data_IF_378584565085
#
_entry.id   IF_378584565085
#
_cell.length_a   1.000
_cell.length_b   1.000
_cell.length_c   1.000
_cell.angle_alpha   90.00
_cell.angle_beta   90.00
_cell.angle_gamma   90.00
#
_symmetry.space_group_name_H-M   'P 1'
#
loop_
_entity.id
_entity.type
_entity.pdbx_description
1 polymer ?
#
# COMPACT_ATOMS: atom_id res chain seq x y z
N UNK A 1 -1.33 -11.98 -25.26
CA UNK A 1 -2.54 -12.41 -25.13
C UNK A 1 -2.65 -12.84 -23.31
N UNK A 2 -1.77 -13.77 -22.62
CA UNK A 2 -1.73 -14.02 -21.36
C UNK A 2 -1.34 -12.97 -20.71
N UNK A 3 -0.45 -11.89 -20.70
CA UNK A 3 0.04 -10.46 -20.21
C UNK A 3 -0.73 -9.67 -19.88
N UNK A 4 -1.07 -9.50 -20.81
CA UNK A 4 -2.72 -8.32 -20.94
C UNK A 4 -3.80 -8.39 -20.32
N UNK A 5 -4.31 -9.95 -19.95
CA UNK A 5 -5.70 -10.33 -18.77
C UNK A 5 -4.88 -9.94 -17.78
N UNK A 6 -3.69 -10.53 -17.71
CA UNK A 6 -3.01 -10.30 -16.19
C UNK A 6 -3.11 -8.49 -15.55
N UNK A 7 -3.04 -7.86 -16.50
CA UNK A 7 -2.81 -6.65 -16.33
C UNK A 7 -3.90 -6.10 -15.95
N UNK A 8 -5.05 -6.34 -16.96
CA UNK A 8 -6.29 -5.91 -16.84
C UNK A 8 -7.13 -5.86 -15.54
N UNK A 9 -6.83 -7.55 -14.98
CA UNK A 9 -7.23 -7.99 -13.83
C UNK A 9 -6.67 -7.43 -12.59
N UNK A 10 -4.90 -6.88 -12.19
CA UNK A 10 -4.69 -5.94 -11.59
C UNK A 10 -5.39 -4.49 -11.29
N UNK A 11 -5.77 -4.01 -12.53
CA UNK A 11 -6.73 -2.76 -12.71
C UNK A 11 -7.25 -2.85 -11.73
N UNK A 12 -7.94 -3.75 -12.03
CA UNK A 12 -9.40 -3.92 -11.20
C UNK A 12 -9.24 -4.05 -9.54
N UNK A 13 -7.86 -5.00 -9.30
CA UNK A 13 -7.59 -4.98 -7.88
C UNK A 13 -7.13 -3.73 -7.15
N UNK A 14 -6.31 -3.20 -7.95
CA UNK A 14 -5.82 -1.57 -7.46
C UNK A 14 -6.74 -0.88 -6.96
N UNK A 15 -7.51 -0.48 -8.41
CA UNK A 15 -8.82 0.05 -8.07
C UNK A 15 -9.91 -0.72 -6.78
N UNK A 16 -9.90 -1.83 -6.27
CA UNK A 16 -10.68 -1.78 -5.21
C UNK A 16 -9.83 -1.91 -4.20
N UNK A 17 -8.58 -2.01 -4.12
CA UNK A 17 -7.57 -1.49 -2.72
C UNK A 17 -8.07 0.17 -2.45
N UNK A 18 -7.43 1.08 -3.83
CA UNK A 18 -8.13 2.24 -3.36
C UNK A 18 -9.11 2.53 -2.97
N UNK A 19 -10.17 1.95 -3.66
CA UNK A 19 -11.91 2.56 -2.80
C UNK A 19 -12.21 1.75 -1.47
N UNK A 20 -11.15 0.60 -0.78
CA UNK A 20 -11.31 0.43 0.35
C UNK A 20 -12.53 -0.23 0.92
N UNK A 21 -13.68 -0.88 0.38
CA UNK A 21 -14.55 -1.40 0.57
C UNK A 21 -14.96 -3.07 -0.25
N UNK A 22 -15.49 -3.39 1.11
CA UNK A 22 -16.18 -5.01 0.93
C UNK A 22 -16.95 -4.90 -0.42
N UNK A 23 -17.79 -3.89 -0.70
CA UNK A 23 -18.62 -3.86 -1.78
C UNK A 23 -17.86 -4.74 -2.80
N UNK A 24 -16.25 -4.49 -3.24
CA UNK A 24 -15.38 -4.82 -4.30
C UNK A 24 -15.22 -6.20 -4.26
N UNK A 25 -15.52 -6.69 -3.40
CA UNK A 25 -15.45 -8.76 -3.81
C UNK A 25 -16.45 -9.05 -4.70
N UNK A 26 -17.61 -8.11 -4.57
CA UNK A 26 -18.27 -8.54 -5.94
C UNK A 26 -18.18 -8.63 -7.41
N UNK A 27 -16.85 -7.51 -7.61
CA UNK A 27 -16.55 -7.19 -8.86
C UNK A 27 -14.94 -8.31 -8.83
N UNK A 28 -14.13 -8.31 -8.00
CA UNK A 28 -12.96 -9.42 -8.07
C UNK A 28 -13.49 -10.85 -8.83
N UNK A 29 -12.29 -11.13 -9.53
CA UNK A 29 -11.60 -12.83 -10.17
C UNK A 29 -12.16 -13.22 -8.64
N UNK A 30 -12.70 -14.42 -8.77
CA UNK A 30 -12.77 -15.89 -7.51
C UNK A 30 -11.93 -16.24 -6.96
N UNK A 31 -10.59 -15.79 -7.58
CA UNK A 31 -9.16 -16.19 -7.14
C UNK A 31 -8.41 -15.12 -6.00
N UNK A 32 -8.78 -13.71 -6.30
CA UNK A 32 -8.30 -12.65 -5.98
C UNK A 32 -9.51 -12.21 -4.46
N UNK A 33 -10.32 -12.41 -4.47
CA UNK A 33 -11.52 -12.53 -3.36
C UNK A 33 -10.99 -12.83 -1.81
N UNK A 34 -9.97 -13.90 -1.98
CA UNK A 34 -9.52 -14.45 -0.41
C UNK A 34 -8.22 -13.52 -0.08
N UNK A 35 -7.14 -12.93 -0.89
CA UNK A 35 -6.84 -11.79 -0.60
C UNK A 35 -6.95 -10.73 0.11
N UNK A 36 -8.20 -9.91 -1.07
CA UNK A 36 -8.69 -9.06 -0.91
C UNK A 36 -9.42 -8.63 0.37
N UNK A 37 -10.31 -10.23 0.48
CA UNK A 37 -10.93 -9.98 2.28
C UNK A 37 -10.33 -10.22 3.44
N UNK A 38 -8.59 -10.73 3.30
CA UNK A 38 -8.30 -10.60 4.41
C UNK A 38 -6.89 -9.72 4.44
N UNK A 39 -6.70 -8.71 3.23
CA UNK A 39 -6.52 -7.30 3.61
C UNK A 39 -7.37 -6.48 4.39
N UNK A 40 -8.75 -6.47 4.08
CA UNK A 40 -9.93 -5.61 4.59
C UNK A 40 -9.96 -6.17 6.24
N UNK A 41 -9.91 -7.64 6.52
CA UNK A 41 -10.41 -8.34 7.78
C UNK A 41 -9.48 -7.73 8.89
N UNK A 42 -8.18 -8.11 8.26
CA UNK A 42 -6.87 -7.45 9.01
C UNK A 42 -7.05 -5.81 9.46
N UNK A 43 -7.09 -4.86 8.74
CA UNK A 43 -7.49 -3.69 8.76
C UNK A 43 -8.59 -3.68 9.66
N UNK A 44 -9.63 -3.61 9.57
CA UNK A 44 -10.78 -3.69 10.30
C UNK A 44 -10.64 -4.32 11.78
N UNK A 45 -9.72 -5.33 11.86
CA UNK A 45 -9.61 -5.85 13.32
C UNK A 45 -8.79 -4.99 14.24
N UNK A 46 -8.04 -3.79 13.32
CA UNK A 46 -6.73 -2.94 13.80
C UNK A 46 -7.89 -2.07 13.84
N UNK A 47 -8.55 -1.66 13.54
CA UNK A 47 -9.45 -0.65 13.81
C UNK A 47 -10.64 -0.62 14.94
N UNK A 48 -10.76 -2.06 15.41
CA UNK A 48 -11.34 -1.92 16.31
C UNK A 48 -10.94 -2.04 17.72
N UNK A 49 -9.47 -3.01 17.38
CA UNK A 49 -8.40 -2.68 18.46
C UNK A 49 -7.74 -1.36 18.85
N UNK A 50 -7.81 -0.62 18.08
CA UNK A 50 -7.22 1.15 18.13
C UNK A 50 -8.24 2.06 18.51
N UNK A 51 -9.78 1.26 18.65
CA UNK A 51 -11.07 2.51 18.81
C UNK A 51 -10.83 2.41 20.03
N UNK A 52 -10.70 0.80 21.04
CA UNK A 52 -10.21 1.30 22.70
C UNK A 52 -9.33 2.25 22.89
N UNK A 53 -8.56 2.47 22.04
CA UNK A 53 -7.40 2.87 22.85
C UNK A 53 -7.51 4.37 22.26
N UNK A 54 -8.59 4.72 21.91
CA UNK A 54 -8.08 6.14 20.87
C UNK A 54 -7.21 6.29 19.70
N UNK A 55 -6.98 5.38 19.20
CA UNK A 55 -5.46 5.45 17.98
C UNK A 55 -6.12 5.16 16.67
N UNK A 56 -7.76 4.98 16.25
CA UNK A 56 -7.80 5.01 15.43
C UNK A 56 -7.26 5.34 13.94
N UNK A 57 -6.61 6.62 14.37
CA UNK A 57 -5.84 7.79 13.53
C UNK A 57 -4.60 7.10 12.55
N UNK A 58 -3.83 5.98 13.57
CA UNK A 58 -2.60 5.26 13.39
C UNK A 58 -3.13 4.41 12.39
N UNK A 59 -4.13 3.63 12.50
CA UNK A 59 -4.75 2.77 11.27
C UNK A 59 -5.32 3.38 10.00
N UNK A 60 -5.37 4.52 9.93
CA UNK A 60 -5.92 5.64 8.60
C UNK A 60 -4.81 5.69 7.66
N UNK A 61 -3.26 6.11 9.03
CA UNK A 61 -2.23 5.88 8.33
C UNK A 61 -1.71 4.87 7.77
N UNK A 62 -1.58 3.69 8.62
CA UNK A 62 -1.25 2.59 7.82
C UNK A 62 -2.24 1.39 6.71
N UNK A 63 -3.62 2.33 6.17
CA UNK A 63 -4.27 2.57 5.30
C UNK A 63 -3.80 3.07 3.87
N UNK A 64 -3.44 4.17 4.06
CA UNK A 64 -2.84 5.30 3.34
C UNK A 64 -1.53 4.63 2.69
N UNK A 65 -0.84 4.14 3.30
CA UNK A 65 0.62 3.53 3.13
C UNK A 65 -0.15 2.20 2.32
N UNK A 66 -0.78 1.24 2.37
CA UNK A 66 -0.51 0.54 1.92
C UNK A 66 -1.44 0.74 0.23
N UNK A 67 -2.20 1.37 0.27
CA UNK A 67 -2.84 2.20 -1.10
C UNK A 67 -1.49 2.99 -1.92
N UNK A 68 -0.92 3.34 -1.03
CA UNK A 68 -0.11 3.54 -2.12
C UNK A 68 0.95 2.65 -2.41
N UNK A 69 1.35 1.94 -1.48
CA UNK A 69 2.23 0.28 -1.53
C UNK A 69 1.70 -0.60 -3.47
N UNK A 70 0.54 -0.78 -3.28
CA UNK A 70 -0.66 -1.17 -4.39
C UNK A 70 -0.21 -0.95 -5.46
N UNK A 71 -0.34 0.89 -5.27
CA UNK A 71 -0.62 1.75 -6.50
C UNK A 71 0.83 1.58 -7.10
N UNK A 72 1.82 1.80 -6.58
CA UNK A 72 2.97 1.45 -7.07
C UNK A 72 3.70 -0.23 -7.50
N UNK A 73 3.09 -1.09 -6.85
CA UNK A 73 2.92 -2.58 -8.06
C UNK A 73 2.41 -2.02 -9.49
N UNK A 74 1.34 -1.37 -9.49
CA UNK A 74 0.18 -1.35 -10.68
C UNK A 74 1.24 -0.62 -11.88
N UNK A 75 2.10 0.90 -10.80
CA UNK A 75 3.28 1.55 -11.98
C UNK A 75 3.93 0.90 -12.62
N UNK A 76 4.65 -0.65 -11.92
CA UNK A 76 5.10 -1.46 -12.02
C UNK A 76 4.72 -2.39 -13.61
N UNK A 77 3.69 -2.66 -12.97
CA UNK A 77 3.08 -3.58 -14.33
C UNK A 77 2.91 -2.91 -15.51
N UNK A 78 2.72 -1.50 -15.00
CA UNK A 78 1.91 -0.89 -16.18
C UNK A 78 3.70 -0.25 -17.00
N UNK A 79 4.59 -0.82 -17.01
CA UNK A 79 6.13 -0.18 -17.46
C UNK A 79 5.97 -1.44 -18.13
N UNK A 80 6.06 -2.71 -17.53
CA UNK A 80 5.90 -4.18 -18.27
C UNK A 80 5.45 -4.04 -19.36
N UNK A 81 3.86 -4.04 -19.28
CA UNK A 81 3.14 -3.91 -20.02
C UNK A 81 3.14 -2.88 -21.54
N UNK A 82 3.66 -1.82 -21.03
CA UNK A 82 3.62 -0.89 -22.38
C UNK A 82 5.26 -1.07 -22.90
N UNK A 83 5.75 -1.91 -22.37
CA UNK A 83 7.63 -2.20 -22.51
C UNK A 83 8.85 -0.97 -21.95
N UNK A 84 8.23 -0.06 -21.39
CA UNK A 84 8.47 0.89 -21.40
C UNK A 84 9.95 1.13 -19.96
N UNK A 85 11.22 1.02 -20.15
CA UNK A 85 12.81 0.76 -19.24
C UNK A 85 12.25 2.10 -18.43
N UNK A 86 12.43 2.61 -17.37
CA UNK A 86 12.74 3.63 -16.38
C UNK A 86 14.14 3.75 -16.56
N UNK A 87 14.37 5.58 -16.17
CA UNK A 87 15.34 5.73 -16.23
C UNK A 87 16.01 5.31 -14.69
N UNK A 88 17.16 5.15 -14.03
CA UNK A 88 17.93 4.83 -12.80
C UNK A 88 16.94 5.19 -11.55
N UNK A 89 16.71 7.02 -12.17
CA UNK A 89 16.22 8.00 -11.64
C UNK A 89 14.91 7.48 -10.34
N UNK A 90 14.07 7.26 -12.06
CA UNK A 90 12.74 7.20 -11.83
C UNK A 90 12.77 5.62 -10.83
N UNK A 91 13.50 4.68 -11.74
CA UNK A 91 12.89 3.63 -10.82
C UNK A 91 13.99 3.29 -8.99
N UNK A 92 14.74 4.10 -8.96
CA UNK A 92 15.22 4.30 -7.86
C UNK A 92 14.07 5.30 -7.02
N UNK A 93 13.28 6.13 -7.07
CA UNK A 93 12.75 6.44 -6.52
C UNK A 93 11.35 5.71 -6.11
N UNK A 94 10.56 5.25 -7.35
CA UNK A 94 9.49 4.17 -6.96
C UNK A 94 10.23 3.43 -6.29
N UNK A 95 11.50 2.19 -6.40
CA UNK A 95 11.57 1.18 -5.78
C UNK A 95 11.75 1.52 -4.20
N UNK A 96 11.84 2.46 -3.22
CA UNK A 96 11.55 2.73 -2.32
C UNK A 96 10.15 2.41 -2.25
N UNK A 97 9.42 3.46 -2.67
CA UNK A 97 7.72 2.92 -2.24
C UNK A 97 7.57 1.13 -2.52
N UNK A 98 7.97 0.46 -3.58
CA UNK A 98 7.60 -0.81 -3.99
C UNK A 98 8.11 -2.06 -3.50
N UNK A 99 9.35 -1.09 -2.67
CA UNK A 99 9.84 -2.24 -1.50
C UNK A 99 9.03 -2.79 -0.62
N UNK A 100 7.80 -1.27 -0.17
CA UNK A 100 6.90 -2.34 1.09
C UNK A 100 7.51 -1.90 2.10
N UNK A 101 8.67 -0.82 2.53
CA UNK A 101 9.44 -0.50 3.65
C UNK A 101 8.60 0.42 4.66
N UNK A 102 8.10 1.37 3.91
CA UNK A 102 6.81 2.37 4.32
C UNK A 102 5.85 1.70 5.05
N UNK A 103 5.34 0.67 3.85
CA UNK A 103 4.21 0.05 4.66
C UNK A 103 4.41 -0.58 5.85
N UNK A 104 5.29 -1.06 5.67
CA UNK A 104 5.86 -2.26 6.95
C UNK A 104 5.83 -1.28 8.01
N UNK A 105 6.64 -0.37 8.18
CA UNK A 105 6.99 0.85 9.31
C UNK A 105 5.53 1.45 9.86
N UNK A 106 4.80 1.54 8.86
CA UNK A 106 3.71 2.30 9.54
C UNK A 106 2.91 1.10 10.03
N UNK A 107 2.50 -0.24 9.47
CA UNK A 107 1.85 -0.75 9.81
C UNK A 107 2.01 -1.14 11.37
N UNK A 108 3.33 -1.56 11.66
CA UNK A 108 4.02 -1.60 12.77
C UNK A 108 4.02 -0.97 13.80
N UNK A 109 4.14 0.47 13.23
CA UNK A 109 3.90 1.50 14.37
C UNK A 109 2.50 1.86 14.88
N UNK A 110 1.24 1.03 14.14
CA UNK A 110 0.03 0.82 14.89
C UNK A 110 -0.24 0.70 16.23
N UNK A 111 0.44 -0.57 16.31
CA UNK A 111 0.45 -1.44 17.50
C UNK A 111 1.62 -1.05 18.85
N UNK A 112 2.79 -0.19 18.16
CA UNK A 112 3.51 0.03 19.48
C UNK A 112 2.66 1.53 20.03
N UNK A 113 2.93 1.28 21.63
CA UNK A 113 2.03 1.92 22.72
C UNK A 113 2.04 3.54 22.18
N UNK A 114 2.18 4.25 23.66
CA UNK A 114 1.89 5.62 23.80
C UNK A 114 3.74 6.69 22.96
N UNK A 115 4.38 6.07 22.62
CA UNK A 115 5.48 6.39 22.06
C UNK A 115 5.57 7.07 20.59
N UNK A 116 4.34 6.50 20.01
CA UNK A 116 4.10 6.47 18.62
C UNK A 116 3.19 7.85 18.68
N UNK A 117 3.58 9.01 17.58
CA UNK A 117 2.76 9.89 17.49
C UNK A 117 2.40 10.15 16.12
N UNK A 118 1.65 11.40 15.43
CA UNK A 118 1.41 12.22 14.40
C UNK A 118 2.88 12.16 13.55
N UNK A 119 3.64 12.52 13.90
CA UNK A 119 5.09 12.96 13.77
C UNK A 119 5.94 11.60 13.49
N UNK A 120 5.55 10.59 14.21
CA UNK A 120 6.19 9.27 13.92
C UNK A 120 5.62 8.54 12.21
N UNK A 121 4.36 8.86 12.01
CA UNK A 121 3.92 8.60 10.74
C UNK A 121 4.09 9.31 9.67
N UNK A 122 4.63 11.18 9.69
CA UNK A 122 4.74 12.30 9.29
C UNK A 122 6.56 12.00 8.54
N UNK A 123 7.36 11.61 9.70
CA UNK A 123 8.55 10.56 9.74
C UNK A 123 9.04 9.70 8.45
N UNK A 124 7.86 8.27 8.56
CA UNK A 124 7.58 7.64 7.27
C UNK A 124 7.48 7.83 5.92
N UNK A 125 6.67 8.94 6.21
CA UNK A 125 6.41 9.40 4.59
C UNK A 125 7.57 10.27 3.99
N UNK A 126 8.76 10.99 4.86
CA UNK A 126 10.08 11.55 4.03
C UNK A 126 11.00 10.49 3.75
N UNK A 127 10.65 9.59 4.27
CA UNK A 127 11.93 8.43 3.98
C UNK A 127 11.67 8.38 2.41
N UNK A 128 10.03 8.64 1.72
CA UNK A 128 10.48 8.42 0.44
C UNK A 128 10.67 9.49 -0.10
N UNK A 129 11.19 10.38 0.28
CA UNK A 129 11.61 11.96 -0.17
C UNK A 129 12.84 11.65 -0.99
N UNK A 130 13.17 12.22 -2.01
CA UNK A 130 14.69 12.24 -3.03
C UNK A 130 15.68 12.16 -2.13
N UNK A 131 15.63 13.38 -1.10
CA UNK A 131 16.63 13.80 -0.39
C UNK A 131 17.58 12.59 0.37
N UNK A 132 16.36 11.54 0.91
CA UNK A 132 16.76 10.45 1.87
C UNK A 132 17.66 9.12 0.75
N UNK A 133 17.28 9.48 -0.52
CA UNK A 133 17.44 8.13 -1.31
C UNK A 133 19.06 8.72 -1.67
N UNK A 134 19.60 9.64 -1.53
CA UNK A 134 21.23 9.96 -1.33
C UNK A 134 21.85 9.45 -0.51
N UNK A 135 21.40 9.57 0.71
CA UNK A 135 21.94 9.20 1.30
C UNK A 135 22.60 7.50 1.91
N UNK A 136 22.29 6.65 0.76
CA UNK A 136 23.34 5.42 0.33
C UNK A 136 23.25 5.26 -0.95
#
# INVERSE_FOLDING_TARGET
MMLMVLFEELEIFTEAVQRWSTRCLDVLPNYMKPIYQGLIDVYKEMEEIMANEGNVYRVNYAKEFMKEFIKSYMTEAKWVNEGYIPTMEENMSYRFTSCGYSMLTAASFVGIGDIVSNESFKWVLTCNSPEFQVLF
#
